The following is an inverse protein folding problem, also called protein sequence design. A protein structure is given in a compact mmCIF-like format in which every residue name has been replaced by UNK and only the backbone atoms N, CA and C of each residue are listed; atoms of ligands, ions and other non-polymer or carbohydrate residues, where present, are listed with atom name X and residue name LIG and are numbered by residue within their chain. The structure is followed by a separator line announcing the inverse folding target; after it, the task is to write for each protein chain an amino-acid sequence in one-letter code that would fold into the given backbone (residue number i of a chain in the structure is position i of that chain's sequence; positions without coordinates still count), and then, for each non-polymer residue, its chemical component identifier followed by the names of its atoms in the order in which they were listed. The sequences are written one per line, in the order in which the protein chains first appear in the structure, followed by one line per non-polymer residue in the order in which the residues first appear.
data_IF_563987348095
#
_entry.id   IF_563987348095
#
_cell.length_a   1.000
_cell.length_b   1.000
_cell.length_c   1.000
_cell.angle_alpha   90.00
_cell.angle_beta   90.00
_cell.angle_gamma   90.00
#
_symmetry.space_group_name_H-M   'P 1'
#
loop_
_entity.id
_entity.type
_entity.pdbx_description
1 polymer ?
#
# COMPACT_ATOMS: atom_id res chain seq x y z
N UNK A 1 -0.79 1.12 16.59
CA UNK A 1 0.68 1.31 16.10
C UNK A 1 0.51 0.60 14.84
N UNK A 2 0.69 0.91 13.63
CA UNK A 2 0.83 0.15 12.43
C UNK A 2 2.30 -0.86 12.63
N UNK A 3 2.11 -2.45 12.51
CA UNK A 3 2.82 -3.09 13.05
C UNK A 3 3.47 -3.70 11.28
N UNK A 4 4.83 -3.73 11.51
CA UNK A 4 6.13 -3.83 10.76
C UNK A 4 5.52 -5.12 9.84
N UNK A 5 4.98 -6.01 10.30
CA UNK A 5 3.90 -7.38 9.62
C UNK A 5 3.25 -6.98 8.95
N UNK A 6 2.62 -5.59 8.99
CA UNK A 6 1.36 -5.58 8.49
C UNK A 6 1.72 -4.84 6.72
N UNK A 7 2.57 -3.84 6.97
CA UNK A 7 3.29 -3.18 5.62
C UNK A 7 4.09 -4.80 5.11
N UNK A 8 4.74 -5.23 5.40
CA UNK A 8 5.43 -6.73 4.80
C UNK A 8 4.33 -7.46 4.05
N UNK A 9 3.02 -7.70 5.21
CA UNK A 9 1.87 -8.73 4.59
C UNK A 9 1.53 -7.82 3.14
N UNK A 10 1.12 -7.01 3.41
CA UNK A 10 0.28 -6.18 2.42
C UNK A 10 1.59 -5.78 0.93
N UNK A 11 2.76 -5.49 1.40
CA UNK A 11 3.88 -5.81 0.21
C UNK A 11 3.81 -7.43 -0.66
N UNK A 12 3.97 -8.27 -0.15
CA UNK A 12 3.97 -9.77 -0.03
C UNK A 12 2.84 -9.82 -0.81
N UNK A 13 1.61 -9.72 -0.28
CA UNK A 13 0.79 -9.84 -1.42
C UNK A 13 0.06 -9.03 -2.63
N UNK A 14 0.98 -8.09 -2.96
CA UNK A 14 0.49 -7.05 -4.04
C UNK A 14 1.49 -7.23 -4.96
N UNK A 15 2.67 -7.94 -4.37
CA UNK A 15 3.91 -8.25 -5.88
C UNK A 15 3.98 -8.76 -6.82
N UNK A 16 3.10 -10.10 -6.56
CA UNK A 16 2.98 -10.58 -8.08
C UNK A 16 1.92 -9.99 -9.11
N UNK A 17 0.96 -8.69 -8.55
CA UNK A 17 0.38 -7.77 -9.20
C UNK A 17 0.72 -6.57 -9.64
N UNK A 18 1.81 -5.99 -9.29
CA UNK A 18 2.34 -4.83 -9.55
C UNK A 18 3.64 -4.60 -10.51
N UNK A 19 3.62 -3.81 -11.66
CA UNK A 19 4.91 -3.70 -12.65
C UNK A 19 6.17 -2.99 -11.70
N UNK A 20 5.82 -1.89 -10.63
CA UNK A 20 6.92 -1.69 -10.26
C UNK A 20 6.89 -2.28 -8.27
N UNK A 21 7.27 -3.13 -8.09
CA UNK A 21 7.63 -3.76 -6.95
C UNK A 21 8.19 -2.86 -6.31
N UNK A 22 9.24 -2.42 -6.69
CA UNK A 22 10.27 -1.66 -6.02
C UNK A 22 9.86 -0.43 -5.70
N UNK A 23 8.74 0.67 -6.52
CA UNK A 23 8.82 1.89 -6.11
C UNK A 23 7.01 1.43 -5.10
N UNK A 24 6.31 0.53 -4.98
CA UNK A 24 5.53 0.03 -3.91
C UNK A 24 6.45 -0.18 -2.68
N UNK A 25 7.55 -1.00 -2.48
CA UNK A 25 8.79 -1.43 -1.41
C UNK A 25 8.84 0.04 -0.62
N UNK A 26 9.93 0.47 -1.49
CA UNK A 26 10.08 2.15 -1.21
C UNK A 26 9.01 3.22 -0.62
N UNK A 27 7.85 2.96 -0.68
CA UNK A 27 6.65 3.80 -0.31
C UNK A 27 6.12 3.39 0.60
N UNK A 28 6.12 1.89 0.94
CA UNK A 28 5.84 1.29 2.06
C UNK A 28 6.98 1.64 3.28
N UNK A 29 8.20 1.37 3.07
CA UNK A 29 9.08 1.45 3.90
C UNK A 29 9.27 3.25 4.63
N UNK A 30 8.90 4.12 3.41
CA UNK A 30 9.43 5.72 3.52
C UNK A 30 7.47 6.07 3.69
N UNK A 31 6.52 5.71 4.33
CA UNK A 31 5.12 6.01 4.53
C UNK A 31 5.32 6.25 6.22
N UNK A 32 5.19 7.45 6.42
CA UNK A 32 5.23 7.83 7.96
C UNK A 32 3.64 7.83 8.56
N UNK A 33 2.97 6.65 8.97
CA UNK A 33 2.18 6.34 9.43
C UNK A 33 2.04 5.41 10.33
N UNK A 34 1.26 6.25 11.39
CA UNK A 34 1.55 5.50 13.10
C UNK A 34 0.16 4.42 13.09
N UNK A 35 -0.69 4.52 12.06
CA UNK A 35 -1.72 3.34 11.79
C UNK A 35 -2.34 2.48 10.70
N UNK A 36 -2.85 1.83 10.57
CA UNK A 36 -3.29 1.19 9.42
C UNK A 36 -4.03 2.21 8.67
N UNK A 37 -5.02 2.93 9.25
CA UNK A 37 -5.68 3.79 8.46
C UNK A 37 -5.00 5.06 8.02
N UNK A 38 -3.94 5.36 8.65
CA UNK A 38 -3.43 6.36 8.00
C UNK A 38 -2.31 6.02 6.97
N UNK A 39 -1.90 4.47 6.64
CA UNK A 39 -1.44 3.98 5.56
C UNK A 39 -1.89 4.17 4.52
N UNK A 40 -3.78 3.73 4.73
CA UNK A 40 -4.39 3.81 3.53
C UNK A 40 -4.66 5.21 3.45
N UNK A 41 -4.70 6.21 3.68
CA UNK A 41 -4.96 7.44 3.58
C UNK A 41 -3.66 8.47 2.46
N UNK A 42 -2.13 7.98 2.93
CA UNK A 42 -1.06 7.97 2.37
C UNK A 42 -1.04 6.96 0.66
N UNK A 43 -1.83 5.77 0.97
CA UNK A 43 -1.86 5.33 -0.48
C UNK A 43 -2.62 5.54 -1.17
N UNK A 44 -3.64 6.00 -0.99
CA UNK A 44 -4.67 7.09 -1.69
C UNK A 44 -4.11 8.25 -2.04
N UNK A 45 -3.93 9.12 -1.28
CA UNK A 45 -2.70 10.91 -1.78
C UNK A 45 -1.71 10.23 -3.03
N UNK A 46 -1.05 9.11 -2.77
CA UNK A 46 -0.10 8.72 -3.72
C UNK A 46 -0.60 7.94 -5.26
N UNK A 47 -2.10 7.38 -4.98
CA UNK A 47 -2.85 7.09 -6.00
C UNK A 47 -3.46 8.55 -6.73
N UNK A 48 -3.30 9.18 -6.52
CA UNK A 48 -3.76 10.59 -6.97
C UNK A 48 -2.41 11.51 -7.15
N UNK A 49 -1.18 11.07 -6.99
CA UNK A 49 -0.53 11.92 -7.70
C UNK A 49 0.49 10.62 -8.30
N UNK A 50 0.09 9.45 -8.68
CA UNK A 50 1.04 8.77 -9.57
C UNK A 50 0.56 8.77 -10.98
N UNK A 51 0.87 8.87 -11.86
CA UNK A 51 0.30 8.75 -13.21
C UNK A 51 0.98 7.19 -14.10
N UNK A 52 0.26 6.85 -15.21
CA UNK A 52 0.35 5.75 -16.08
C UNK A 52 0.53 4.49 -15.34
N UNK A 53 1.38 3.25 -15.30
CA UNK A 53 1.92 2.12 -14.62
C UNK A 53 1.64 2.18 -13.41
N UNK A 54 2.30 3.14 -13.08
CA UNK A 54 2.62 3.36 -11.06
C UNK A 54 1.30 3.33 -10.77
N UNK A 55 -0.03 4.22 -11.04
CA UNK A 55 -0.91 4.59 -10.45
C UNK A 55 -1.76 3.62 -10.55
N UNK A 56 -1.94 2.32 -11.28
CA UNK A 56 -2.49 1.34 -11.61
C UNK A 56 -1.86 0.25 -10.01
N UNK A 57 -0.87 0.13 -10.16
CA UNK A 57 0.24 -0.48 -9.02
C UNK A 57 -0.12 0.39 -7.55
N UNK A 58 -0.43 1.51 -7.53
CA UNK A 58 -0.83 1.98 -6.62
C UNK A 58 -2.13 2.14 -5.93
N UNK A 59 -3.24 1.52 -7.12
CA UNK A 59 -4.84 0.85 -6.79
C UNK A 59 -4.62 -0.17 -6.63
N UNK A 60 -3.93 -1.13 -6.59
CA UNK A 60 -3.84 -2.13 -6.60
C UNK A 60 -3.44 -2.34 -5.02
N UNK A 61 -2.28 -1.78 -4.32
CA UNK A 61 -2.49 -1.57 -3.32
C UNK A 61 -3.19 -1.28 -2.42
N UNK A 62 -4.01 -0.48 -3.06
CA UNK A 62 -5.49 0.50 -1.84
C UNK A 62 -6.24 -0.52 -1.52
N UNK A 63 -6.53 -1.34 -2.96
CA UNK A 63 -7.61 -2.41 -2.93
C UNK A 63 -7.61 -3.69 -1.94
N UNK A 64 -5.67 -3.78 -2.02
CA UNK A 64 -5.13 -4.69 -0.69
C UNK A 64 -5.53 -4.88 0.67
N UNK A 65 -5.19 -2.93 0.65
CA UNK A 65 -5.03 -2.65 1.63
C UNK A 65 -6.97 -2.39 2.24
N UNK A 66 -7.64 -2.23 1.29
CA UNK A 66 -9.02 -2.16 2.21
C UNK A 66 -9.75 -3.33 2.31
N UNK A 67 -9.04 -4.72 1.64
CA UNK A 67 -9.25 -5.97 1.99
C UNK A 67 -8.68 -6.60 3.41
N UNK A 68 -7.37 -6.04 3.70
CA UNK A 68 -7.29 -6.62 5.21
C UNK A 68 -7.71 -5.72 5.85
N UNK A 69 -8.47 -4.62 5.92
CA UNK A 69 -8.48 -3.64 6.67
C UNK A 69 -10.42 -4.40 7.32
N UNK A 70 -10.90 -4.89 6.35
CA UNK A 70 -12.17 -5.38 6.51
C UNK A 70 -12.18 -6.77 7.27
N UNK A 71 -10.56 -7.60 6.94
CA UNK A 71 -10.36 -8.53 8.12
C UNK A 71 -9.92 -8.68 9.45
N UNK A 72 -9.89 -6.99 9.74
CA UNK A 72 -9.17 -6.59 11.01
C UNK A 72 -9.82 -6.57 11.96
N UNK A 73 -11.23 -6.57 11.55
CA UNK A 73 -13.13 -5.94 12.09
C UNK A 73 -13.02 -7.25 12.86
#
# INVERSE_FOLDING_TARGET
MLNEDDKETLFVSVRPYVADARAIREFLDGADAASFEELGEEIQKRVGRSGGTLKTDFKILHDKWEKMKYQKK
#
